data_IF_246152998984
#
_entry.id   IF_246152998984
#
_cell.length_a   1.000
_cell.length_b   1.000
_cell.length_c   1.000
_cell.angle_alpha   90.00
_cell.angle_beta   90.00
_cell.angle_gamma   90.00
#
_symmetry.space_group_name_H-M   'P 1'
#
loop_
_entity.id
_entity.type
_entity.pdbx_description
1 polymer ?
#
# COMPACT_ATOMS: atom_id res chain seq x y z
N UNK A 1 19.22 8.97 46.38
CA UNK A 1 18.55 9.82 45.56
C UNK A 1 19.87 10.81 44.59
N UNK A 2 20.21 10.42 43.19
CA UNK A 2 19.63 9.82 42.61
C UNK A 2 20.16 8.73 42.20
N UNK A 3 19.72 7.84 40.95
CA UNK A 3 19.97 6.69 40.65
C UNK A 3 20.61 6.31 39.52
N UNK A 4 21.41 5.42 38.65
CA UNK A 4 21.97 4.55 38.03
C UNK A 4 21.97 5.02 36.86
N UNK A 5 22.72 5.70 36.09
CA UNK A 5 23.01 6.34 34.39
C UNK A 5 22.83 4.91 33.90
N UNK A 6 21.98 4.26 34.12
CA UNK A 6 22.33 2.84 32.41
C UNK A 6 22.27 3.74 31.33
N UNK A 7 23.36 3.71 31.04
CA UNK A 7 23.90 3.82 29.34
C UNK A 7 23.16 3.41 27.64
N UNK A 8 22.26 3.86 27.61
CA UNK A 8 21.61 3.15 26.35
C UNK A 8 22.49 3.28 25.48
N UNK A 9 22.67 1.35 25.10
CA UNK A 9 23.13 0.89 24.43
C UNK A 9 22.22 1.39 23.40
N UNK A 10 22.43 2.20 22.88
CA UNK A 10 22.48 2.89 21.20
C UNK A 10 23.20 2.00 20.67
N UNK A 11 22.69 0.75 20.13
CA UNK A 11 23.31 0.36 19.54
C UNK A 11 23.79 0.82 18.05
N UNK A 12 25.12 1.25 18.29
CA UNK A 12 26.28 2.14 17.16
C UNK A 12 25.79 1.45 16.02
N UNK A 13 24.65 2.25 14.80
CA UNK A 13 24.46 1.93 13.71
C UNK A 13 25.57 1.64 12.71
N UNK A 14 26.31 0.27 12.74
CA UNK A 14 27.63 0.26 11.90
C UNK A 14 27.31 0.73 10.35
N UNK A 15 26.62 1.65 10.13
CA UNK A 15 26.41 2.01 8.67
C UNK A 15 27.70 2.01 6.99
N UNK A 16 27.67 0.29 7.02
CA UNK A 16 28.56 0.53 5.67
C UNK A 16 27.84 0.81 4.56
N UNK A 17 28.21 2.18 4.08
CA UNK A 17 27.58 2.81 2.87
C UNK A 17 28.27 2.33 1.41
N UNK A 18 27.77 1.39 0.57
CA UNK A 18 28.18 1.58 -0.90
C UNK A 18 28.02 2.86 -1.81
N UNK A 19 28.53 3.01 -2.57
CA UNK A 19 28.00 4.23 -3.31
C UNK A 19 26.46 3.52 -4.09
N UNK A 20 25.43 4.40 -4.10
CA UNK A 20 24.57 4.08 -4.31
C UNK A 20 23.91 5.34 -5.19
N UNK A 21 23.30 5.63 -6.05
CA UNK A 21 22.72 6.35 -7.51
C UNK A 21 21.91 7.57 -6.87
N UNK A 22 21.23 7.03 -5.94
CA UNK A 22 20.19 8.02 -5.09
C UNK A 22 19.33 7.65 -4.01
N UNK A 23 19.36 7.91 -2.72
CA UNK A 23 18.31 7.45 -1.50
C UNK A 23 17.07 8.52 -1.27
N UNK A 24 16.20 8.16 -1.73
CA UNK A 24 14.99 8.85 -1.08
C UNK A 24 14.59 8.19 0.20
N UNK A 25 14.58 9.59 1.25
CA UNK A 25 14.16 9.25 2.45
C UNK A 25 12.65 9.75 2.60
N UNK A 26 11.37 9.31 3.07
CA UNK A 26 10.24 9.43 3.30
C UNK A 26 10.39 9.22 4.31
N UNK A 27 9.69 10.69 5.55
CA UNK A 27 9.27 10.44 6.69
C UNK A 27 7.55 10.32 6.88
N UNK A 28 7.68 9.36 7.46
CA UNK A 28 6.42 8.76 7.74
C UNK A 28 5.38 9.39 8.94
N UNK A 29 4.45 9.74 9.36
CA UNK A 29 4.10 10.64 11.08
C UNK A 29 3.55 9.08 11.29
N UNK A 30 3.82 8.80 12.97
CA UNK A 30 2.94 8.25 13.86
C UNK A 30 1.31 7.65 13.02
N UNK A 31 0.91 7.75 13.02
CA UNK A 31 -0.74 7.67 12.46
C UNK A 31 -0.56 7.30 11.03
N UNK A 32 0.13 7.38 10.18
CA UNK A 32 0.33 6.57 9.04
C UNK A 32 0.70 5.56 8.66
N UNK A 33 2.03 5.82 9.99
CA UNK A 33 2.69 4.21 10.00
C UNK A 33 1.48 3.10 11.11
N UNK A 34 0.90 3.64 11.75
CA UNK A 34 -0.54 3.09 12.41
C UNK A 34 -1.04 2.24 11.88
N UNK A 35 -1.94 3.57 10.63
CA UNK A 35 -2.85 2.63 9.55
C UNK A 35 -2.10 2.26 8.40
N UNK A 36 -0.69 1.99 8.24
CA UNK A 36 -0.30 0.63 7.22
C UNK A 36 -0.03 -0.18 7.73
N UNK A 37 0.28 -0.53 9.55
CA UNK A 37 0.55 -1.29 10.50
C UNK A 37 -0.21 -1.87 11.08
N UNK A 38 -1.44 -1.69 10.95
CA UNK A 38 -3.28 -2.25 10.82
C UNK A 38 -3.16 -3.33 10.29
N UNK A 39 -2.37 -3.24 8.72
CA UNK A 39 -2.93 -4.48 7.58
C UNK A 39 -4.36 -3.91 7.36
N UNK A 40 -4.08 -4.63 5.89
CA UNK A 40 -5.79 -4.41 5.11
C UNK A 40 -6.52 -5.39 5.26
N UNK A 41 -7.42 -5.60 6.15
CA UNK A 41 -8.05 -6.69 6.71
C UNK A 41 -9.17 -6.85 5.09
N UNK A 42 -9.03 -5.73 4.21
CA UNK A 42 -9.41 -5.95 2.73
C UNK A 42 -9.12 -6.98 1.91
N UNK A 43 -7.73 -7.89 2.12
CA UNK A 43 -7.15 -8.97 1.51
C UNK A 43 -8.04 -9.74 1.78
N UNK A 44 -8.57 -9.93 3.11
CA UNK A 44 -9.48 -11.30 3.42
C UNK A 44 -10.99 -10.99 2.91
N UNK A 45 -11.11 -9.73 2.94
CA UNK A 45 -13.15 -9.60 2.16
C UNK A 45 -12.67 -10.02 0.90
N UNK A 46 -12.09 -9.53 0.30
CA UNK A 46 -11.58 -9.57 -1.00
C UNK A 46 -11.74 -11.18 -1.55
N UNK A 47 -10.87 -11.98 -0.75
CA UNK A 47 -10.91 -13.40 -1.13
C UNK A 47 -12.32 -14.04 -1.00
N UNK A 48 -12.78 -13.58 0.23
CA UNK A 48 -14.32 -14.33 0.81
C UNK A 48 -15.43 -13.21 -0.35
N UNK A 49 -15.34 -12.16 -1.02
CA UNK A 49 -15.97 -12.06 -1.87
C UNK A 49 -15.76 -12.51 -3.07
N UNK A 50 -14.88 -13.25 -3.58
CA UNK A 50 -14.41 -13.47 -4.61
C UNK A 50 -14.99 -15.02 -4.27
N UNK A 51 -14.97 -16.06 -3.55
CA UNK A 51 -15.21 -16.87 -2.68
C UNK A 51 -17.07 -17.38 -3.17
N UNK A 52 -17.39 -15.92 -2.61
CA UNK A 52 -19.31 -15.88 -2.30
C UNK A 52 -19.76 -16.15 -3.70
N UNK A 53 -19.02 -15.18 -4.71
CA UNK A 53 -19.51 -15.10 -5.88
C UNK A 53 -19.47 -15.95 -6.93
N UNK A 54 -18.12 -16.48 -6.54
CA UNK A 54 -17.92 -17.63 -7.32
C UNK A 54 -18.91 -19.10 -7.00
N UNK A 55 -19.60 -19.29 -6.09
CA UNK A 55 -20.67 -20.23 -4.92
C UNK A 55 -22.12 -19.31 -5.84
N UNK A 56 -22.33 -18.49 -6.28
CA UNK A 56 -23.42 -18.00 -6.54
C UNK A 56 -23.90 -17.80 -7.87
N UNK A 57 -22.37 -17.71 -8.34
CA UNK A 57 -22.25 -17.95 -9.97
C UNK A 57 -22.45 -19.56 -10.29
N UNK A 58 -21.75 -20.36 -9.72
CA UNK A 58 -22.23 -21.55 -9.42
C UNK A 58 -23.55 -22.45 -9.66
N UNK A 59 -24.47 -21.88 -8.50
CA UNK A 59 -25.77 -21.67 -8.25
C UNK A 59 -26.89 -21.41 -9.04
N UNK A 60 -26.54 -20.17 -10.08
CA UNK A 60 -26.73 -19.51 -10.92
C UNK A 60 -26.83 -20.52 -12.45
N UNK A 61 -25.70 -20.93 -12.57
CA UNK A 61 -25.32 -21.55 -13.77
C UNK A 61 -26.03 -23.07 -13.67
N UNK A 62 -26.16 -23.85 -12.48
CA UNK A 62 -27.15 -25.03 -12.21
C UNK A 62 -28.76 -24.10 -12.34
N UNK A 63 -28.74 -23.78 -11.62
CA UNK A 63 -30.36 -23.09 -12.31
C UNK A 63 -30.37 -23.12 -13.51
N UNK A 64 -29.68 -22.46 -14.10
CA UNK A 64 -29.54 -22.08 -15.79
C UNK A 64 -29.77 -23.24 -16.69
N UNK A 65 -28.94 -24.38 -16.25
CA UNK A 65 -28.77 -25.66 -16.79
C UNK A 65 -29.47 -26.63 -16.33
N UNK A 66 -29.59 -27.09 -15.40
CA UNK A 66 -30.24 -28.28 -14.81
C UNK A 66 -31.67 -28.30 -14.15
N UNK A 67 -32.23 -29.12 -14.91
CA UNK A 67 -33.81 -29.42 -15.19
C UNK A 67 -34.29 -29.72 -13.42
N UNK A 68 -34.12 -29.23 -13.02
CA UNK A 68 -35.19 -29.37 -11.92
C UNK A 68 -36.41 -29.23 -11.34
N UNK A 69 -36.70 -30.71 -11.15
CA UNK A 69 -37.68 -31.00 -11.10
C UNK A 69 -38.57 -30.95 -9.64
N UNK A 70 -37.95 -30.59 -8.42
CA UNK A 70 -38.43 -29.79 -6.91
C UNK A 70 -38.04 -29.02 -6.95
N UNK A 71 -39.29 -28.32 -6.56
CA UNK A 71 -39.83 -26.79 -5.80
C UNK A 71 -38.22 -26.19 -4.62
N UNK A 72 -38.14 -27.35 -3.91
CA UNK A 72 -37.66 -27.46 -2.60
C UNK A 72 -35.83 -26.86 -3.16
N UNK A 73 -35.41 -27.75 -4.21
CA UNK A 73 -33.97 -27.26 -4.54
C UNK A 73 -33.90 -26.23 -5.63
N UNK A 74 -35.36 -25.67 -6.41
CA UNK A 74 -34.65 -24.45 -6.71
C UNK A 74 -34.82 -23.59 -5.67
N UNK A 75 -35.51 -23.28 -4.59
CA UNK A 75 -35.78 -22.06 -3.57
C UNK A 75 -34.61 -22.29 -2.95
N UNK A 76 -33.99 -23.06 -2.92
CA UNK A 76 -31.85 -23.10 -2.19
C UNK A 76 -31.09 -22.65 -3.00
N UNK A 77 -31.54 -23.23 -4.13
CA UNK A 77 -30.35 -21.76 -5.06
C UNK A 77 -30.69 -20.68 -5.11
N UNK A 78 -32.18 -20.28 -5.64
CA UNK A 78 -32.29 -18.84 -5.22
C UNK A 78 -31.52 -18.08 -4.37
N UNK A 79 -32.28 -18.78 -3.42
CA UNK A 79 -32.07 -18.07 -1.56
C UNK A 79 -30.18 -18.09 -2.08
N UNK A 80 -29.36 -19.31 -1.99
CA UNK A 80 -27.89 -18.91 -1.73
C UNK A 80 -26.63 -18.00 -3.37
N UNK A 81 -27.83 -17.98 -4.40
CA UNK A 81 -27.58 -16.76 -5.25
C UNK A 81 -27.94 -15.56 -5.10
N UNK A 82 -28.98 -15.54 -4.51
CA UNK A 82 -28.98 -14.05 -4.22
C UNK A 82 -28.61 -13.32 -3.23
N UNK A 83 -28.77 -14.31 -1.54
CA UNK A 83 -27.54 -13.88 -0.80
C UNK A 83 -25.80 -13.64 -0.79
N UNK A 84 -25.14 -15.08 -1.80
CA UNK A 84 -24.57 -14.95 -1.93
C UNK A 84 -23.36 -13.48 -3.31
N UNK A 85 -24.76 -13.25 -3.83
CA UNK A 85 -24.43 -11.97 -4.62
C UNK A 85 -24.57 -9.90 -4.01
N UNK A 86 -25.70 -10.36 -3.03
CA UNK A 86 -25.65 -9.22 -2.04
C UNK A 86 -24.33 -9.19 -1.17
N UNK A 87 -24.07 -10.09 -0.32
CA UNK A 87 -23.03 -10.15 0.21
C UNK A 87 -21.69 -10.39 -0.32
N UNK A 88 -21.68 -11.24 -1.41
CA UNK A 88 -20.19 -10.81 -2.42
C UNK A 88 -20.05 -9.63 -3.00
N UNK A 89 -21.50 -9.18 -3.54
CA UNK A 89 -21.05 -7.47 -4.06
C UNK A 89 -21.33 -6.44 -2.48
N UNK A 90 -21.22 -7.01 -1.95
CA UNK A 90 -21.19 -5.95 -0.46
C UNK A 90 -19.82 -5.65 -0.45
N UNK A 91 -19.18 -7.09 -0.34
CA UNK A 91 -17.37 -6.89 0.40
C UNK A 91 -16.70 -6.39 -0.68
N UNK A 92 -16.92 -6.10 -1.54
CA UNK A 92 -16.33 -6.02 -2.75
C UNK A 92 -16.30 -4.76 -3.34
N UNK A 93 -17.57 -4.07 -2.97
CA UNK A 93 -17.61 -2.59 -2.84
C UNK A 93 -16.82 -1.72 -1.44
N UNK A 94 -16.78 -2.74 -0.11
CA UNK A 94 -16.15 -2.28 0.75
C UNK A 94 -14.61 -2.51 0.76
N UNK A 95 -13.85 -3.32 -0.15
CA UNK A 95 -12.64 -3.60 -0.44
C UNK A 95 -12.32 -2.73 -1.39
N UNK A 96 -12.87 -2.07 -2.24
CA UNK A 96 -12.36 -0.98 -3.29
C UNK A 96 -12.03 0.22 -2.37
N UNK A 97 -13.09 0.79 -1.84
CA UNK A 97 -13.37 2.07 -0.72
C UNK A 97 -12.06 1.86 -0.16
N UNK A 98 -12.01 0.56 0.76
CA UNK A 98 -11.10 0.43 1.64
C UNK A 98 -9.23 0.57 0.56
N UNK A 99 -8.86 -0.15 -0.12
CA UNK A 99 -8.02 0.07 -0.96
C UNK A 99 -7.41 1.73 -1.46
N UNK A 100 -8.69 2.01 -1.64
CA UNK A 100 -8.97 3.55 -2.27
C UNK A 100 -7.88 4.55 -0.91
N UNK A 101 -8.40 4.35 0.11
CA UNK A 101 -7.97 5.26 0.99
C UNK A 101 -6.30 5.32 1.26
N UNK A 102 -5.72 3.70 1.28
CA UNK A 102 -4.15 3.26 1.44
C UNK A 102 -3.44 3.95 0.52
N UNK A 103 -4.43 3.43 -0.74
CA UNK A 103 -4.04 4.08 -1.88
C UNK A 103 -3.13 6.19 -1.91
N UNK A 104 -4.17 6.99 -1.48
CA UNK A 104 -4.60 7.97 -1.30
C UNK A 104 -3.22 8.51 0.09
N UNK A 105 -2.97 7.76 1.10
CA UNK A 105 -2.19 7.77 1.99
C UNK A 105 -0.44 7.51 1.49
N UNK A 106 -0.53 6.89 0.65
CA UNK A 106 0.61 6.21 0.21
C UNK A 106 0.91 7.44 -0.82
N UNK A 107 -0.04 8.31 -1.74
CA UNK A 107 0.31 9.30 -3.03
C UNK A 107 0.87 10.80 -2.22
N UNK A 108 0.05 10.58 -0.40
CA UNK A 108 0.52 11.75 0.23
C UNK A 108 1.76 12.07 0.51
N UNK A 109 2.29 10.76 0.76
CA UNK A 109 3.98 10.47 1.33
C UNK A 109 4.50 10.60 0.21
N UNK A 110 4.67 10.10 -0.99
CA UNK A 110 5.29 10.38 -2.15
C UNK A 110 4.74 11.69 -2.75
N UNK A 111 3.90 12.48 -2.65
CA UNK A 111 3.85 13.71 -3.14
C UNK A 111 4.45 15.02 -2.31
N UNK A 112 4.80 14.24 -0.89
CA UNK A 112 5.65 15.32 -0.03
C UNK A 112 7.00 15.68 -0.68
N UNK A 113 8.10 14.83 -1.61
CA UNK A 113 8.84 15.09 -2.14
C UNK A 113 8.84 15.30 -3.47
N UNK A 114 8.26 16.07 -4.02
CA UNK A 114 8.23 16.71 -5.72
C UNK A 114 9.04 15.64 -6.14
N UNK A 115 9.34 15.63 -7.62
CA UNK A 115 10.23 15.08 -8.32
C UNK A 115 10.84 16.41 -8.70
N UNK A 116 10.03 17.68 -8.56
CA UNK A 116 11.11 18.78 -9.38
C UNK A 116 12.25 18.89 -8.57
N UNK A 117 12.08 18.97 -6.74
CA UNK A 117 12.84 19.26 -5.88
C UNK A 117 14.04 18.63 -6.25
N UNK A 118 14.35 17.04 -6.50
CA UNK A 118 15.04 16.71 -7.13
C UNK A 118 16.32 17.32 -8.20
N UNK A 119 15.32 17.71 -9.46
CA UNK A 119 16.27 18.47 -10.22
C UNK A 119 16.93 19.56 -10.09
N UNK A 120 16.10 20.62 -9.22
CA UNK A 120 17.06 21.47 -8.90
C UNK A 120 17.99 21.59 -7.81
N UNK A 121 17.96 20.59 -6.65
CA UNK A 121 19.54 20.05 -6.42
C UNK A 121 20.38 19.34 -6.88
N UNK A 122 20.31 18.80 -7.85
CA UNK A 122 20.76 18.31 -8.38
C UNK A 122 21.73 19.51 -9.69
N UNK A 123 21.22 20.57 -10.11
CA UNK A 123 21.39 21.44 -11.18
C UNK A 123 22.36 22.23 -10.05
N UNK A 124 21.60 23.08 -9.14
CA UNK A 124 22.48 23.59 -7.87
C UNK A 124 23.99 23.52 -8.03
N UNK A 125 23.83 21.65 -7.49
CA UNK A 125 24.80 20.95 -7.15
C UNK A 125 26.05 20.96 -8.34
N UNK A 126 25.39 20.34 -9.56
CA UNK A 126 26.09 20.23 -10.70
C UNK A 126 27.05 21.83 -10.83
N UNK A 127 26.11 23.11 -11.40
CA UNK A 127 26.36 24.76 -11.30
C UNK A 127 27.89 24.80 -10.23
N UNK A 128 27.26 23.99 -8.77
CA UNK A 128 28.48 25.00 -8.03
C UNK A 128 30.27 24.29 -8.08
N UNK A 129 29.49 22.84 -8.41
CA UNK A 129 31.17 22.35 -9.17
C UNK A 129 32.09 22.85 -9.93
N UNK A 130 31.13 23.09 -11.44
CA UNK A 130 31.28 23.64 -12.67
C UNK A 130 31.89 25.31 -12.18
N UNK A 131 31.80 26.21 -11.06
CA UNK A 131 31.97 27.27 -10.67
C UNK A 131 33.15 27.26 -9.91
N UNK A 132 33.58 25.68 -9.38
CA UNK A 132 34.60 25.88 -8.29
C UNK A 132 35.79 25.44 -9.31
N UNK A 133 35.46 24.94 -10.41
CA UNK A 133 36.64 24.18 -11.36
C UNK A 133 37.42 25.98 -12.13
N UNK A 134 36.66 26.36 -12.44
CA UNK A 134 36.97 27.53 -12.84
C UNK A 134 37.97 28.78 -12.40
N UNK A 135 37.78 28.82 -11.10
CA UNK A 135 38.57 29.62 -10.01
C UNK A 135 39.94 29.02 -9.17
N UNK A 136 40.66 27.47 -9.86
CA UNK A 136 41.78 27.04 -9.43
C UNK A 136 42.65 26.74 -10.92
N UNK A 137 43.07 27.89 -11.59
CA UNK A 137 44.00 27.45 -12.07
C UNK A 137 44.77 28.81 -12.46
N UNK A 138 45.99 29.20 -12.64
CA UNK A 138 47.36 28.47 -11.73
C UNK A 138 48.09 29.69 -10.63
N UNK A 139 48.55 29.59 -9.63
CA UNK A 139 49.59 30.47 -9.25
C UNK A 139 51.43 29.84 -9.58
N UNK A 140 51.95 30.58 -10.47
CA UNK A 140 52.95 31.40 -10.74
C UNK A 140 53.83 29.58 -10.62
#
# INVERSE_FOLDING_TARGET
MPPKDESYLGEKLVVRRGRVDSVDLFEVKEHELEMLEQGSPASLQLNFSIFLLSIAFSAILTLSTAIVESQILQTVYVVISVVGILLGVYLLISWWRTRTSIKKIIATIKNRIPPEAIRTEIEVSATVEVSRSDNQAPAG
#
